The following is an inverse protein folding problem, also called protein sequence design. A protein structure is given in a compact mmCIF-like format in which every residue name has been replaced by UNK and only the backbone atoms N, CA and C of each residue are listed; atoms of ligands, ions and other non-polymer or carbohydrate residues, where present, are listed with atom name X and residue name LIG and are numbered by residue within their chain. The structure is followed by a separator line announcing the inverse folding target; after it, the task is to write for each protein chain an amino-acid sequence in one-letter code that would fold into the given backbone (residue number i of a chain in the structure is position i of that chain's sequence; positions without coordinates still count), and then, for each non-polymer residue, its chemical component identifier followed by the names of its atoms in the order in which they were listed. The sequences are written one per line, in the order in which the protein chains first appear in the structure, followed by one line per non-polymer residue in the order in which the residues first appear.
data_IF_347895398814
#
_entry.id   IF_347895398814
#
_cell.length_a   1.000
_cell.length_b   1.000
_cell.length_c   1.000
_cell.angle_alpha   90.00
_cell.angle_beta   90.00
_cell.angle_gamma   90.00
#
_symmetry.space_group_name_H-M   'P 1'
#
loop_
_entity.id
_entity.type
_entity.pdbx_description
1 polymer ?
#
# COMPACT_ATOMS: atom_id res chain seq x y z
N UNK A 1 -4.02 -36.50 -10.65
CA UNK A 1 -4.86 -34.97 -10.24
C UNK A 1 -3.59 -34.01 -9.06
N UNK A 2 -3.38 -35.20 -8.05
CA UNK A 2 -2.83 -33.86 -7.24
C UNK A 2 -1.49 -33.39 -7.51
N UNK A 3 -0.67 -33.84 -8.52
CA UNK A 3 0.54 -33.10 -9.07
C UNK A 3 0.50 -31.97 -9.75
N UNK A 4 -0.78 -32.00 -10.69
CA UNK A 4 -1.47 -31.12 -11.55
C UNK A 4 -2.07 -29.68 -11.19
N UNK A 5 -2.64 -29.81 -9.60
CA UNK A 5 -3.09 -28.90 -8.77
C UNK A 5 -1.71 -28.25 -8.71
N UNK A 6 -0.46 -29.07 -7.49
CA UNK A 6 0.68 -28.22 -7.22
C UNK A 6 1.43 -27.83 -7.86
N UNK A 7 1.54 -27.92 -9.46
CA UNK A 7 2.33 -27.48 -10.85
C UNK A 7 1.61 -26.07 -11.11
N UNK A 8 -0.01 -26.18 -11.06
CA UNK A 8 -1.07 -24.94 -11.31
C UNK A 8 -0.57 -24.15 -10.29
N UNK A 9 -0.77 -24.01 -8.97
CA UNK A 9 -0.17 -23.50 -7.98
C UNK A 9 0.95 -22.49 -7.63
N UNK A 10 2.28 -23.40 -7.83
CA UNK A 10 3.43 -22.95 -8.19
C UNK A 10 3.43 -21.74 -8.96
N UNK A 11 2.74 -22.02 -10.72
CA UNK A 11 2.81 -21.73 -11.41
C UNK A 11 1.87 -20.02 -11.45
N UNK A 12 1.16 -20.12 -10.41
CA UNK A 12 0.33 -18.74 -10.34
C UNK A 12 0.84 -17.95 -9.69
N UNK A 13 2.15 -18.49 -8.26
CA UNK A 13 2.84 -18.00 -7.31
C UNK A 13 4.16 -17.44 -7.93
N UNK A 14 4.49 -18.36 -9.21
CA UNK A 14 5.97 -17.59 -9.74
C UNK A 14 5.46 -16.20 -10.51
N UNK A 15 4.15 -16.50 -11.69
CA UNK A 15 3.87 -15.77 -12.27
C UNK A 15 3.38 -13.83 -11.47
N UNK A 16 2.98 -14.08 -10.08
CA UNK A 16 2.50 -13.06 -9.01
C UNK A 16 3.55 -12.47 -8.62
N UNK A 17 5.21 -13.12 -7.90
CA UNK A 17 6.46 -12.95 -7.84
C UNK A 17 6.94 -12.28 -9.38
N UNK A 18 7.05 -12.35 -10.64
CA UNK A 18 7.33 -12.01 -11.24
C UNK A 18 6.86 -10.83 -11.88
N UNK A 19 5.39 -10.21 -11.72
CA UNK A 19 4.56 -9.28 -11.65
C UNK A 19 4.88 -8.56 -10.42
N UNK A 20 4.79 -8.39 -9.41
CA UNK A 20 5.75 -7.76 -8.61
C UNK A 20 6.60 -7.15 -8.83
N UNK A 21 7.80 -7.98 -9.49
CA UNK A 21 8.84 -7.87 -9.69
C UNK A 21 9.02 -6.66 -10.91
N UNK A 22 8.29 -6.81 -11.34
CA UNK A 22 7.97 -5.98 -13.13
C UNK A 22 7.18 -4.42 -12.89
N UNK A 23 6.55 -4.36 -11.94
CA UNK A 23 5.68 -3.37 -11.21
C UNK A 23 6.84 -2.72 -10.22
N UNK A 24 7.67 -2.95 -9.51
CA UNK A 24 8.36 -2.05 -9.07
C UNK A 24 9.42 -1.73 -9.91
N UNK A 25 9.79 -2.49 -11.25
CA UNK A 25 10.80 -1.77 -12.14
C UNK A 25 9.87 -0.85 -13.04
N UNK A 26 8.44 -0.82 -12.74
CA UNK A 26 7.76 0.52 -13.33
C UNK A 26 7.36 -0.49 -14.90
N UNK A 27 7.63 -1.39 -15.19
CA UNK A 27 7.27 -2.25 -16.30
C UNK A 27 5.65 -2.70 -16.28
N UNK A 28 5.06 -1.79 -16.49
CA UNK A 28 3.09 -1.99 -16.17
C UNK A 28 2.81 -2.79 -16.99
N UNK A 29 2.52 -2.96 -18.07
CA UNK A 29 2.70 -3.67 -19.54
C UNK A 29 3.10 -5.00 -19.10
N UNK A 30 3.96 -5.66 -19.16
CA UNK A 30 4.72 -6.95 -18.94
C UNK A 30 4.03 -7.45 -17.37
N UNK A 31 3.94 -6.37 -16.23
CA UNK A 31 3.30 -7.36 -15.12
C UNK A 31 1.82 -7.59 -15.37
N UNK A 32 0.75 -6.42 -16.06
CA UNK A 32 -0.15 -6.72 -16.34
C UNK A 32 -0.65 -8.35 -17.34
N UNK A 33 0.01 -8.22 -18.47
CA UNK A 33 0.17 -9.88 -19.04
C UNK A 33 0.20 -11.15 -18.27
N UNK A 34 1.09 -10.71 -16.75
CA UNK A 34 1.13 -11.80 -15.72
C UNK A 34 -0.06 -12.07 -15.05
N UNK A 35 -0.36 -10.73 -14.54
CA UNK A 35 -1.82 -10.52 -13.80
C UNK A 35 -3.57 -10.85 -14.48
N UNK A 36 -3.22 -10.39 -15.96
CA UNK A 36 -4.61 -10.79 -16.85
C UNK A 36 -4.38 -12.69 -17.13
N UNK A 37 -3.33 -13.20 -16.80
CA UNK A 37 -3.27 -14.76 -17.08
C UNK A 37 -4.00 -15.37 -15.93
N UNK A 38 -3.43 -15.02 -14.63
CA UNK A 38 -3.67 -14.98 -13.38
C UNK A 38 -5.28 -14.93 -13.20
N UNK A 39 -5.68 -13.84 -13.45
CA UNK A 39 -6.88 -13.46 -13.46
C UNK A 39 -8.39 -14.29 -14.21
N UNK A 40 -7.90 -14.92 -15.33
CA UNK A 40 -8.30 -15.77 -16.41
C UNK A 40 -8.28 -17.23 -15.99
N UNK A 41 -7.97 -17.62 -15.01
CA UNK A 41 -7.74 -18.61 -14.84
C UNK A 41 -8.63 -18.71 -13.04
N UNK A 42 -8.04 -17.82 -11.68
CA UNK A 42 -8.64 -17.23 -10.58
C UNK A 42 -9.55 -15.86 -11.44
N UNK A 43 -10.54 -15.83 -11.09
CA UNK A 43 -10.92 -14.33 -11.34
C UNK A 43 -10.64 -13.41 -9.58
N UNK A 44 -11.11 -14.07 -8.98
CA UNK A 44 -10.82 -13.79 -7.56
C UNK A 44 -9.61 -14.22 -6.94
N UNK A 45 -8.61 -14.11 -7.45
CA UNK A 45 -7.52 -13.79 -7.20
C UNK A 45 -7.12 -12.59 -6.32
N UNK A 46 -6.94 -12.29 -4.83
CA UNK A 46 -6.98 -11.16 -4.81
C UNK A 46 -5.89 -10.60 -4.33
N UNK A 47 -4.25 -11.43 -4.52
CA UNK A 47 -3.52 -10.71 -4.65
C UNK A 47 -2.84 -10.57 -6.22
N UNK A 48 -3.41 -10.69 -7.15
CA UNK A 48 -3.62 -10.40 -8.83
C UNK A 48 -4.31 -9.21 -8.76
N UNK A 49 -5.67 -9.19 -8.13
CA UNK A 49 -6.42 -7.89 -7.81
C UNK A 49 -5.96 -6.66 -7.28
N UNK A 50 -4.96 -6.88 -6.10
CA UNK A 50 -4.67 -5.70 -5.21
C UNK A 50 -3.09 -5.58 -6.59
N UNK A 51 -2.31 -6.41 -7.02
CA UNK A 51 -1.85 -5.66 -7.69
C UNK A 51 -2.02 -5.08 -9.09
N UNK A 52 -2.88 -5.64 -10.18
CA UNK A 52 -3.76 -4.88 -10.70
C UNK A 52 -4.22 -3.44 -10.47
N UNK A 53 -4.86 -2.94 -9.41
CA UNK A 53 -5.44 -1.73 -8.68
C UNK A 53 -4.06 -0.82 -8.48
N UNK A 54 -2.78 -1.25 -7.96
CA UNK A 54 -1.77 -0.36 -7.46
C UNK A 54 -0.97 -0.35 -9.15
N UNK A 55 -1.44 -1.27 -10.39
CA UNK A 55 -0.93 -0.41 -11.95
C UNK A 55 -1.86 0.06 -12.02
N UNK A 56 -2.81 -0.10 -12.04
CA UNK A 56 -4.36 0.70 -12.69
C UNK A 56 -3.91 2.74 -11.87
N UNK A 57 -3.49 2.53 -10.76
CA UNK A 57 -3.50 3.89 -9.98
C UNK A 57 -2.39 4.23 -10.17
N UNK A 58 -1.12 3.53 -10.57
CA UNK A 58 0.53 4.42 -11.45
C UNK A 58 -0.11 4.64 -12.46
N UNK A 59 -0.99 4.17 -13.38
CA UNK A 59 -1.42 4.71 -14.57
C UNK A 59 -2.82 5.75 -15.06
N UNK A 60 -3.04 6.22 -13.75
CA UNK A 60 -4.00 7.25 -13.68
C UNK A 60 -5.37 6.55 -13.75
N UNK A 61 -5.58 5.44 -13.71
CA UNK A 61 -6.98 4.86 -14.13
C UNK A 61 -7.75 4.57 -12.39
N UNK A 62 -7.70 5.73 -12.00
CA UNK A 62 -7.95 5.49 -10.60
C UNK A 62 -9.43 4.40 -10.46
N UNK A 63 -10.79 5.23 -10.86
CA UNK A 63 -11.70 4.23 -11.22
C UNK A 63 -11.51 2.93 -11.06
N UNK A 64 -10.87 2.74 -12.04
CA UNK A 64 -10.99 1.11 -11.88
C UNK A 64 -10.07 0.09 -11.13
N UNK A 65 -9.07 1.38 -10.56
CA UNK A 65 -8.28 0.79 -8.85
C UNK A 65 -9.52 0.23 -8.02
N UNK A 66 -10.25 1.10 -7.75
CA UNK A 66 -11.12 1.48 -7.20
C UNK A 66 -11.87 0.04 -7.00
N UNK A 67 -12.52 -0.15 -8.21
CA UNK A 67 -13.10 -1.50 -8.50
C UNK A 67 -12.76 -2.70 -8.14
N UNK A 68 -11.41 -2.84 -8.42
CA UNK A 68 -10.27 -4.23 -7.84
C UNK A 68 -10.11 -4.34 -6.10
N UNK A 69 -9.90 -3.06 -5.95
CA UNK A 69 -9.94 -3.37 -4.55
C UNK A 69 -11.41 -3.32 -3.73
N UNK A 70 -12.71 -2.72 -4.10
CA UNK A 70 -13.87 -3.13 -3.94
C UNK A 70 -13.87 -4.76 -3.59
N UNK A 71 -13.66 -5.28 -5.03
CA UNK A 71 -13.79 -6.57 -5.21
C UNK A 71 -13.65 -7.30 -4.36
N UNK A 72 -12.11 -6.85 -3.92
CA UNK A 72 -11.62 -7.40 -2.88
C UNK A 72 -11.73 -7.63 -1.72
N UNK A 73 -12.78 -6.57 -1.05
CA UNK A 73 -13.19 -6.78 0.26
C UNK A 73 -14.84 -7.07 -0.01
N UNK A 74 -15.27 -7.20 -1.26
CA UNK A 74 -16.64 -8.46 -1.30
C UNK A 74 -16.16 -9.66 -0.95
N UNK A 75 -15.04 -10.30 -1.81
CA UNK A 75 -14.72 -11.98 -2.08
C UNK A 75 -13.54 -12.28 -0.53
N UNK A 76 -13.10 -11.67 0.27
CA UNK A 76 -12.47 -11.31 1.32
C UNK A 76 -12.69 -10.13 2.46
N UNK A 77 -13.80 -9.91 3.21
CA UNK A 77 -13.94 -8.53 3.81
C UNK A 77 -12.75 -9.04 5.06
N UNK A 78 -12.22 -9.98 5.11
CA UNK A 78 -11.02 -9.78 6.49
C UNK A 78 -9.40 -9.52 6.12
N UNK A 79 -9.33 -9.02 4.43
CA UNK A 79 -8.25 -8.69 3.77
C UNK A 79 -8.18 -7.18 4.26
N UNK A 80 -6.80 -6.97 4.97
CA UNK A 80 -6.82 -5.57 5.57
C UNK A 80 -5.95 -4.83 4.70
N UNK A 81 -5.02 -5.39 3.52
CA UNK A 81 -4.46 -4.79 2.49
C UNK A 81 -5.45 -4.07 1.68
N UNK A 82 -6.51 -4.43 1.42
CA UNK A 82 -7.35 -3.85 0.38
C UNK A 82 -8.13 -2.82 1.27
N UNK A 83 -8.35 -3.15 2.44
CA UNK A 83 -8.71 -1.05 2.98
C UNK A 83 -7.47 -0.57 2.79
N UNK A 84 -6.37 -0.94 3.30
CA UNK A 84 -5.41 -0.22 3.43
C UNK A 84 -4.94 0.66 1.72
N UNK A 85 -5.12 -0.28 0.63
CA UNK A 85 -5.03 0.40 -0.86
C UNK A 85 -6.71 1.58 -1.59
N UNK A 86 -7.64 1.27 -0.96
CA UNK A 86 -8.79 1.82 -1.44
C UNK A 86 -8.51 3.07 -0.45
N UNK A 87 -8.23 3.21 1.06
CA UNK A 87 -8.05 4.22 2.35
C UNK A 87 -6.62 5.33 1.42
N UNK A 88 -5.50 4.67 0.93
CA UNK A 88 -4.60 5.31 -0.08
C UNK A 88 -5.60 6.15 -1.17
N UNK A 89 -6.04 5.55 -2.06
CA UNK A 89 -6.69 5.77 -3.48
C UNK A 89 -7.90 6.82 -2.74
N UNK A 90 -8.41 6.81 -2.01
CA UNK A 90 -9.52 7.72 -1.57
C UNK A 90 -8.27 9.26 -1.26
N UNK A 91 -7.36 8.97 -0.32
CA UNK A 91 -6.47 10.26 0.23
C UNK A 91 -5.95 11.13 -1.35
N UNK A 92 -6.22 10.17 -2.42
CA UNK A 92 -5.32 11.24 -3.54
C UNK A 92 -7.05 11.89 -4.23
N UNK A 93 -7.87 11.21 -4.21
CA UNK A 93 -9.69 11.58 -4.80
C UNK A 93 -10.18 12.79 -3.77
N UNK A 94 -9.44 13.39 -2.15
CA UNK A 94 -9.48 13.74 -1.16
C UNK A 94 -10.77 13.30 -0.74
N UNK A 95 -11.15 12.14 -0.66
CA UNK A 95 -12.35 11.91 0.37
C UNK A 95 -11.77 11.35 1.77
N UNK A 96 -10.95 12.47 2.67
CA UNK A 96 -10.51 11.90 3.65
C UNK A 96 -11.14 11.30 4.65
N UNK A 97 -12.40 11.94 5.17
CA UNK A 97 -13.23 10.68 6.41
C UNK A 97 -13.52 9.33 5.72
N UNK A 98 -13.92 9.21 4.37
CA UNK A 98 -13.94 7.80 4.26
C UNK A 98 -12.36 7.01 4.17
N UNK A 99 -11.35 7.58 3.55
CA UNK A 99 -10.00 7.22 3.80
C UNK A 99 -9.72 6.69 5.38
N UNK A 100 -10.20 7.72 6.25
CA UNK A 100 -10.22 7.65 7.62
C UNK A 100 -10.57 6.07 7.87
N UNK A 101 -11.90 5.73 7.89
CA UNK A 101 -12.88 5.22 7.97
C UNK A 101 -12.62 3.59 7.50
N UNK A 102 -10.98 3.71 6.09
CA UNK A 102 -11.04 2.39 5.84
C UNK A 102 -9.78 2.04 6.75
N UNK A 103 -9.03 2.62 6.99
CA UNK A 103 -7.93 2.77 7.65
C UNK A 103 -7.86 2.06 9.09
N UNK A 104 -9.79 2.67 9.56
CA UNK A 104 -9.92 2.18 11.06
C UNK A 104 -10.27 0.50 10.94
N UNK A 105 -10.98 -0.10 10.02
CA UNK A 105 -11.41 -1.40 9.27
C UNK A 105 -9.97 -1.84 8.97
N UNK A 106 -8.72 -1.32 8.49
CA UNK A 106 -7.61 -2.31 8.15
C UNK A 106 -7.33 -2.46 9.50
N UNK A 107 -7.11 -1.93 10.64
CA UNK A 107 -6.66 -1.49 12.12
C UNK A 107 -7.36 -2.46 12.98
N UNK A 108 -8.63 -2.56 12.73
CA UNK A 108 -9.59 -3.30 13.57
C UNK A 108 -9.33 -4.54 13.08
N UNK A 109 -9.02 -5.48 11.96
CA UNK A 109 -8.86 -6.56 11.08
C UNK A 109 -7.26 -6.80 11.72
N UNK A 110 -6.25 -6.08 12.05
CA UNK A 110 -4.66 -6.14 12.15
C UNK A 110 -4.28 -4.91 13.42
N UNK A 111 -4.40 -5.11 14.45
CA UNK A 111 -4.47 -3.81 15.20
C UNK A 111 -2.27 -4.01 15.33
N UNK A 112 -1.66 -4.66 14.94
CA UNK A 112 -0.41 -4.55 13.80
C UNK A 112 -0.17 -3.73 12.72
N UNK A 113 -1.00 -3.54 12.42
CA UNK A 113 -0.75 -3.08 11.00
C UNK A 113 -0.03 -1.41 10.90
N UNK A 114 0.91 -1.59 11.01
CA UNK A 114 2.17 -0.02 11.23
C UNK A 114 1.61 0.74 9.83
N UNK A 115 1.36 0.75 8.99
CA UNK A 115 1.02 0.78 7.57
C UNK A 115 -0.49 1.82 7.62
N UNK A 116 -0.79 1.08 7.81
CA UNK A 116 -2.21 1.83 8.38
C UNK A 116 -2.39 2.95 9.36
N UNK A 117 -2.10 2.93 10.48
CA UNK A 117 -1.51 3.56 11.66
C UNK A 117 -1.67 4.86 10.78
N UNK A 118 0.10 4.51 9.76
CA UNK A 118 0.63 5.80 9.41
C UNK A 118 -0.66 6.57 8.19
N UNK A 119 -1.10 5.54 7.48
CA UNK A 119 -2.04 6.10 6.46
C UNK A 119 -3.31 6.81 6.86
N UNK A 120 -3.54 6.70 8.19
CA UNK A 120 -4.54 7.12 8.89
C UNK A 120 -4.11 8.54 9.68
N UNK A 121 -3.18 8.38 9.93
CA UNK A 121 -2.39 9.75 10.64
C UNK A 121 -2.22 11.21 9.42
N UNK A 122 -1.89 10.48 8.16
CA UNK A 122 -1.87 11.36 7.20
C UNK A 122 -2.94 12.07 6.73
N UNK A 123 -4.35 10.90 6.52
CA UNK A 123 -5.35 11.24 6.60
C UNK A 123 -6.43 12.37 7.46
N UNK A 124 -6.08 12.27 8.69
CA UNK A 124 -6.30 12.94 10.15
C UNK A 124 -5.34 14.25 10.06
N UNK A 125 -4.17 14.09 9.44
CA UNK A 125 -3.67 15.36 9.46
C UNK A 125 -3.66 16.57 7.90
N UNK A 126 -4.23 15.97 7.34
CA UNK A 126 -4.92 16.49 5.65
C UNK A 126 -6.40 16.98 6.04
N UNK A 127 -7.05 16.35 7.34
CA UNK A 127 -8.26 16.43 7.55
C UNK A 127 -8.65 17.73 8.72
N UNK A 128 -7.43 17.91 9.36
CA UNK A 128 -7.12 18.67 10.46
C UNK A 128 -7.21 18.46 11.80
N UNK A 129 -6.78 17.15 11.98
CA UNK A 129 -7.18 16.48 13.03
C UNK A 129 -5.61 16.35 13.13
N UNK A 130 -4.39 17.06 13.74
CA UNK A 130 -3.55 17.30 14.25
C UNK A 130 -2.99 16.27 15.44
N UNK A 131 -3.27 16.34 16.29
CA UNK A 131 -3.60 15.33 17.71
C UNK A 131 -3.31 14.50 17.17
N UNK A 132 -5.05 13.71 16.66
CA UNK A 132 -5.38 12.51 16.45
C UNK A 132 -3.91 11.70 15.28
N UNK A 133 -3.38 12.78 14.39
CA UNK A 133 -2.31 12.54 13.48
C UNK A 133 -0.73 12.17 13.96
N UNK A 134 -0.47 12.83 15.44
CA UNK A 134 0.73 12.40 15.92
C UNK A 134 0.22 11.03 16.98
N UNK A 135 -0.85 10.95 17.40
CA UNK A 135 -0.97 9.47 17.63
C UNK A 135 -0.55 8.67 17.05
N UNK A 136 -1.01 8.69 15.86
CA UNK A 136 -1.22 7.38 15.09
C UNK A 136 -0.08 7.10 14.79
N UNK A 137 0.87 8.59 13.92
CA UNK A 137 2.10 8.23 13.80
C UNK A 137 2.95 7.78 14.63
N UNK A 138 2.54 8.47 16.15
CA UNK A 138 3.85 7.24 17.12
C UNK A 138 3.30 5.81 17.15
N UNK A 139 2.54 5.71 16.79
CA UNK A 139 1.52 3.88 17.14
C UNK A 139 2.32 3.39 15.76
N UNK A 140 2.42 4.02 14.48
CA UNK A 140 3.48 3.28 13.22
C UNK A 140 4.37 3.09 13.56
N UNK A 141 5.22 4.18 13.99
CA UNK A 141 6.74 4.11 14.52
C UNK A 141 7.29 3.21 15.77
N UNK A 142 6.10 2.93 16.64
CA UNK A 142 6.20 1.92 17.86
C UNK A 142 6.04 0.22 16.99
N UNK A 143 5.34 0.08 16.22
CA UNK A 143 5.26 -1.47 15.43
C UNK A 143 6.51 -1.39 14.21
N UNK A 144 7.04 -0.12 13.23
CA UNK A 144 8.08 -0.59 12.78
C UNK A 144 8.77 0.42 13.27
N UNK A 145 9.69 0.17 14.03
CA UNK A 145 10.82 0.68 14.38
C UNK A 145 11.84 1.22 13.63
N UNK A 146 12.11 0.51 12.78
CA UNK A 146 13.49 0.94 11.30
C UNK A 146 12.91 2.14 10.62
N UNK A 147 11.45 2.21 10.62
CA UNK A 147 11.01 2.99 9.36
C UNK A 147 11.54 4.60 10.56
N UNK A 148 11.44 4.89 11.82
CA UNK A 148 11.91 5.97 12.39
C UNK A 148 12.98 6.06 12.45
N UNK A 149 14.32 5.22 12.44
CA UNK A 149 15.33 5.53 12.43
C UNK A 149 16.13 5.61 10.80
N UNK A 150 15.53 5.38 9.60
CA UNK A 150 15.29 6.30 8.64
C UNK A 150 14.96 7.38 8.61
N UNK A 151 13.98 7.90 9.19
CA UNK A 151 13.50 9.49 9.28
C UNK A 151 14.78 10.07 10.00
N UNK A 152 14.70 9.89 11.27
CA UNK A 152 16.45 10.20 12.28
C UNK A 152 17.28 10.24 11.35
N UNK A 153 18.04 9.56 10.39
CA UNK A 153 19.09 9.65 9.77
C UNK A 153 18.89 10.69 7.96
N UNK A 154 17.93 11.08 8.10
CA UNK A 154 17.34 12.19 6.64
C UNK A 154 17.42 13.58 7.28
N UNK A 155 16.85 13.17 8.66
CA UNK A 155 16.31 14.77 9.49
C UNK A 155 18.19 15.61 9.72
N UNK A 156 19.15 14.48 10.27
CA UNK A 156 20.39 15.10 10.35
C UNK A 156 21.51 15.17 9.54
N UNK A 157 21.11 14.22 8.05
CA UNK A 157 21.39 15.01 7.01
C UNK A 157 21.48 16.33 6.12
N UNK A 158 19.90 16.83 6.65
CA UNK A 158 20.07 17.80 6.31
C UNK A 158 20.11 18.65 6.80
N UNK A 159 20.69 18.69 8.56
CA UNK A 159 21.15 20.01 9.45
C UNK A 159 22.74 20.11 9.09
N UNK A 160 23.34 18.61 8.48
CA UNK A 160 24.94 18.93 8.53
C UNK A 160 24.66 19.60 7.28
N UNK A 161 24.03 19.48 6.13
CA UNK A 161 24.10 20.29 4.67
C UNK A 161 23.53 21.98 5.21
N UNK A 162 23.38 22.48 6.18
CA UNK A 162 22.67 23.60 6.31
C UNK A 162 23.65 24.13 7.74
N UNK A 163 24.57 24.20 7.72
CA UNK A 163 25.77 24.91 8.24
C UNK A 163 26.47 25.33 7.51
N UNK A 164 26.38 26.94 7.49
CA UNK A 164 27.61 27.38 6.49
C UNK A 164 29.00 27.31 7.54
N UNK A 165 29.78 26.87 6.61
CA UNK A 165 31.01 27.12 7.04
C UNK A 165 31.89 28.42 7.21
N UNK A 166 32.01 28.91 8.51
CA UNK A 166 31.91 30.17 8.86
C UNK A 166 33.20 29.94 9.54
N UNK A 167 34.62 29.54 8.83
CA UNK A 167 35.64 29.87 8.99
C UNK A 167 37.07 30.47 7.71
N UNK A 168 36.22 31.21 7.48
CA UNK A 168 37.11 32.39 6.53
C UNK A 168 37.62 33.07 7.30
N UNK A 169 39.50 32.57 8.02
CA UNK A 169 40.16 33.72 8.29
C UNK A 169 41.24 32.99 8.26
#
# INVERSE_FOLDING_TARGET
LTKAIVLKDDFTEARLLRAEALYKMQQFAEAMEDIEAILAQNPDEEAALLLRGKIKEATGKEEEAETDYLHVTEINPFNEQAYLYLGQLFITQKKLTAAIELFDEAIELNPNFGAAYHERGRAKLLNGDKDGSIEDMKKSLELNPKEGENLNGQFNNQQAETTPNVLGL
#
